data_IF_209588170497
#
_entry.id   IF_209588170497
#
_cell.length_a   1.000
_cell.length_b   1.000
_cell.length_c   1.000
_cell.angle_alpha   90.00
_cell.angle_beta   90.00
_cell.angle_gamma   90.00
#
_symmetry.space_group_name_H-M   'P 1'
#
loop_
_entity.id
_entity.type
_entity.pdbx_description
1 polymer ?
#
# COMPACT_ATOMS: atom_id res chain seq x y z
N UNK A 1 -1.36 -3.43 9.83
CA UNK A 1 -2.25 -2.50 9.24
C UNK A 1 -3.69 -2.94 9.05
N UNK A 2 -4.63 -2.29 9.69
CA UNK A 2 -6.04 -2.87 10.04
C UNK A 2 -7.18 -2.35 9.64
N UNK A 3 -7.71 -2.84 8.07
CA UNK A 3 -8.75 -2.02 7.52
C UNK A 3 -9.47 -2.03 8.14
N UNK A 4 -10.22 -0.88 8.32
CA UNK A 4 -11.60 -0.55 9.05
C UNK A 4 -12.92 -0.50 7.94
N UNK A 5 -13.92 -1.58 7.73
CA UNK A 5 -14.79 -1.04 6.93
C UNK A 5 -15.86 -0.18 6.61
N UNK A 6 -16.24 -0.02 8.03
CA UNK A 6 -16.80 1.91 8.11
C UNK A 6 -16.10 2.96 7.84
N UNK A 7 -14.77 3.15 8.43
CA UNK A 7 -14.42 4.67 7.96
C UNK A 7 -13.97 4.28 6.55
N UNK A 8 -13.07 3.24 5.98
CA UNK A 8 -12.95 3.12 4.68
C UNK A 8 -13.65 3.00 3.36
N UNK A 9 -14.87 2.71 3.91
CA UNK A 9 -16.40 2.26 3.04
C UNK A 9 -15.94 1.38 2.17
N UNK A 10 -15.43 -0.04 2.48
CA UNK A 10 -15.49 -1.12 1.47
C UNK A 10 -16.18 -2.34 2.15
N UNK A 11 -16.07 -3.06 1.38
CA UNK A 11 -16.97 -4.63 1.54
C UNK A 11 -16.26 -5.51 3.02
N UNK A 12 -16.89 -5.84 3.91
CA UNK A 12 -16.60 -5.89 4.89
C UNK A 12 -15.94 -7.85 5.04
N UNK A 13 -16.24 -8.11 3.77
CA UNK A 13 -15.63 -9.46 3.21
C UNK A 13 -14.26 -9.36 2.64
N UNK A 14 -14.04 -8.18 2.70
CA UNK A 14 -12.21 -7.69 1.67
C UNK A 14 -10.89 -7.36 2.93
N UNK A 15 -11.47 -7.34 4.22
CA UNK A 15 -10.17 -6.80 4.51
C UNK A 15 -8.77 -7.35 4.26
N UNK A 16 -9.04 -8.80 4.23
CA UNK A 16 -7.53 -9.63 4.05
C UNK A 16 -7.21 -8.99 2.87
N UNK A 17 -8.04 -9.09 1.64
CA UNK A 17 -7.47 -9.02 0.25
C UNK A 17 -7.12 -7.41 0.40
N UNK A 18 -7.49 -6.52 0.93
CA UNK A 18 -7.05 -5.38 0.87
C UNK A 18 -5.90 -4.89 1.90
N UNK A 19 -5.61 -5.90 3.08
CA UNK A 19 -4.26 -5.52 3.39
C UNK A 19 -3.03 -6.28 2.49
N UNK A 20 -3.28 -7.23 1.60
CA UNK A 20 -2.61 -7.75 0.94
C UNK A 20 -2.09 -6.85 -0.18
N UNK A 21 -2.86 -6.25 -0.46
CA UNK A 21 -3.49 -5.04 -2.08
C UNK A 21 -2.37 -3.71 -0.94
N UNK A 22 -2.71 -3.75 0.10
CA UNK A 22 -1.36 -2.47 0.78
C UNK A 22 -0.29 -2.56 0.82
N UNK A 23 -0.02 -4.25 1.00
CA UNK A 23 2.01 -4.23 0.94
C UNK A 23 2.07 -4.57 -0.47
N UNK A 24 1.63 -5.36 -1.04
CA UNK A 24 1.78 -5.63 -2.66
C UNK A 24 1.54 -4.46 -3.64
N UNK A 25 1.10 -3.16 -3.15
CA UNK A 25 1.09 -2.28 -3.76
C UNK A 25 2.22 -1.10 -3.40
N UNK A 26 2.87 -1.55 -2.27
CA UNK A 26 4.14 -0.54 -1.81
C UNK A 26 3.44 0.69 -0.55
N UNK A 27 2.43 0.84 -0.53
CA UNK A 27 1.61 2.05 0.25
C UNK A 27 1.82 1.85 1.59
N UNK A 28 1.73 0.24 2.29
CA UNK A 28 2.27 -0.11 3.45
C UNK A 28 3.43 -0.92 3.15
N UNK A 29 4.91 -0.53 4.02
CA UNK A 29 5.95 -1.16 4.43
C UNK A 29 5.68 -2.04 5.49
N UNK A 30 6.14 -3.24 5.57
CA UNK A 30 6.29 -4.32 6.39
C UNK A 30 7.53 -4.53 6.76
N UNK A 31 8.06 -4.22 8.16
CA UNK A 31 9.50 -4.32 8.42
C UNK A 31 9.25 -4.69 9.75
N UNK A 32 10.67 -5.38 10.55
CA UNK A 32 11.20 -5.44 11.59
C UNK A 32 12.17 -4.32 11.88
N UNK A 33 12.07 -4.15 12.94
CA UNK A 33 13.22 -2.99 13.86
C UNK A 33 13.46 -3.56 15.09
N UNK A 34 14.67 -3.55 15.79
CA UNK A 34 15.28 -3.99 16.90
C UNK A 34 16.07 -3.12 17.19
N UNK A 35 15.86 -2.63 18.66
CA UNK A 35 16.76 -1.08 19.09
C UNK A 35 16.80 0.37 18.36
N UNK A 36 16.14 0.34 17.23
CA UNK A 36 16.00 1.50 16.89
C UNK A 36 16.30 1.20 15.09
N UNK A 37 17.18 0.02 14.53
CA UNK A 37 17.60 -0.11 13.14
C UNK A 37 16.60 -1.15 12.71
N UNK A 38 16.45 -0.85 11.63
CA UNK A 38 15.22 -1.95 10.43
C UNK A 38 16.30 -3.19 10.75
N UNK A 39 15.79 -4.32 10.78
CA UNK A 39 16.95 -5.65 10.40
C UNK A 39 16.35 -5.94 9.54
N UNK A 40 14.61 -6.08 9.51
CA UNK A 40 14.89 -7.00 8.04
C UNK A 40 13.03 -6.00 7.67
N UNK A 41 13.30 -6.56 6.17
CA UNK A 41 12.06 -5.59 5.19
C UNK A 41 11.23 -6.72 4.45
N UNK A 42 9.81 -6.48 4.37
CA UNK A 42 9.45 -8.01 3.96
C UNK A 42 9.38 -7.47 2.50
N UNK A 43 9.58 -8.24 1.44
CA UNK A 43 10.00 -7.54 0.08
C UNK A 43 8.64 -8.17 -1.02
N UNK A 44 7.59 -7.91 -0.97
CA UNK A 44 6.11 -8.74 -1.93
C UNK A 44 6.95 -9.13 -3.11
N UNK A 45 6.41 -10.30 -3.54
CA UNK A 45 6.79 -11.00 -4.74
C UNK A 45 6.76 -10.38 -6.44
N UNK A 46 5.30 -9.23 -6.07
CA UNK A 46 5.15 -8.84 -7.54
C UNK A 46 4.54 -7.39 -6.63
N UNK A 47 5.04 -6.11 -7.41
CA UNK A 47 4.81 -4.97 -7.13
C UNK A 47 3.49 -4.97 -7.65
N UNK A 48 2.22 -4.15 -7.22
CA UNK A 48 0.82 -3.36 -8.07
C UNK A 48 0.81 -2.43 -7.86
N UNK A 49 -0.10 -1.71 -9.27
CA UNK A 49 -0.24 -0.17 -9.27
C UNK A 49 -1.04 -0.12 -8.00
N UNK A 50 -0.58 1.08 -7.11
CA UNK A 50 -1.21 2.11 -6.17
C UNK A 50 -3.47 1.91 -6.36
N UNK A 51 -3.93 2.47 -7.43
CA UNK A 51 -4.83 2.04 -8.08
C UNK A 51 -5.88 1.07 -7.67
N UNK A 52 -4.76 -0.08 -8.00
CA UNK A 52 -5.50 -1.58 -7.27
C UNK A 52 -5.52 -2.34 -6.15
N UNK A 53 -4.64 -1.02 -5.39
CA UNK A 53 -5.43 -0.84 -3.46
C UNK A 53 -6.48 0.19 -3.17
N UNK A 54 -6.26 1.38 -4.56
CA UNK A 54 -7.50 2.32 -3.51
C UNK A 54 -8.79 1.52 -3.99
N UNK A 55 -9.18 0.87 -5.10
CA UNK A 55 -10.07 0.28 -5.82
C UNK A 55 -11.16 -0.50 -4.59
N UNK A 56 -12.13 0.38 -5.02
CA UNK A 56 -13.27 0.16 -3.44
C UNK A 56 -13.21 0.18 -2.37
N UNK A 57 -12.29 1.18 -1.88
CA UNK A 57 -12.55 1.70 -0.81
C UNK A 57 -13.34 3.35 -0.97
N UNK A 58 -14.41 3.97 -0.46
CA UNK A 58 -15.24 4.50 -0.53
C UNK A 58 -13.97 5.98 0.23
N UNK A 59 -13.42 5.59 0.35
CA UNK A 59 -12.61 6.93 1.12
C UNK A 59 -11.96 7.82 0.21
N UNK A 60 -10.94 7.02 -0.43
CA UNK A 60 -10.83 7.55 -2.19
C UNK A 60 -12.01 8.05 -3.35
N UNK A 61 -12.78 8.20 -3.22
CA UNK A 61 -14.36 8.48 -3.85
C UNK A 61 -13.69 9.70 -4.65
N UNK A 62 -12.80 10.61 -4.04
CA UNK A 62 -13.19 12.10 -4.29
C UNK A 62 -11.34 11.98 -5.52
N UNK A 63 -10.56 10.98 -5.47
CA UNK A 63 -9.15 11.52 -5.75
C UNK A 63 -9.84 11.69 -7.59
N UNK A 64 -8.78 12.35 -8.43
CA UNK A 64 -8.91 12.30 -9.40
C UNK A 64 -7.59 11.46 -10.05
N UNK A 65 -7.51 11.58 -11.44
CA UNK A 65 -6.77 11.02 -12.00
C UNK A 65 -5.27 11.06 -11.58
N UNK A 66 -5.16 12.45 -11.74
CA UNK A 66 -3.68 13.00 -11.41
C UNK A 66 -3.92 13.15 -9.84
N UNK A 67 -4.17 12.74 -8.90
CA UNK A 67 -3.79 12.26 -7.55
C UNK A 67 -3.47 11.27 -7.02
N UNK A 68 -4.16 10.70 -8.24
CA UNK A 68 -3.76 8.56 -8.10
C UNK A 68 -2.00 8.67 -8.50
N UNK A 69 -1.50 9.51 -9.62
CA UNK A 69 -0.73 9.72 -10.71
C UNK A 69 0.94 9.96 -9.20
N UNK A 70 -0.01 10.94 -8.86
CA UNK A 70 1.14 11.66 -8.16
C UNK A 70 1.12 10.99 -6.91
N UNK A 71 0.30 10.24 -6.21
CA UNK A 71 0.42 9.10 -4.97
C UNK A 71 1.54 7.87 -5.79
N UNK A 72 1.10 7.43 -6.94
CA UNK A 72 1.74 6.16 -7.29
C UNK A 72 3.49 6.96 -7.90
N UNK A 73 3.65 8.11 -7.85
CA UNK A 73 5.23 8.90 -8.27
C UNK A 73 5.67 8.68 -7.01
N UNK A 74 5.00 9.03 -6.13
CA UNK A 74 5.36 9.32 -4.53
C UNK A 74 5.62 7.58 -3.72
N UNK A 75 4.50 6.57 -4.20
CA UNK A 75 5.00 5.18 -3.37
C UNK A 75 5.88 4.84 -4.47
N UNK A 76 6.23 5.16 -5.81
CA UNK A 76 7.43 4.38 -6.27
C UNK A 76 8.80 4.96 -5.59
N UNK A 77 8.58 6.39 -5.19
CA UNK A 77 9.89 6.78 -4.74
C UNK A 77 10.46 6.08 -3.47
N UNK A 78 9.15 6.12 -2.91
CA UNK A 78 9.64 5.20 -1.66
C UNK A 78 10.27 3.82 -1.74
N UNK A 79 9.54 2.98 -2.62
CA UNK A 79 9.64 1.94 -2.71
C UNK A 79 11.33 1.64 -3.26
N UNK A 80 11.66 2.22 -4.23
CA UNK A 80 13.13 2.36 -4.86
C UNK A 80 13.94 2.74 -3.47
N UNK A 81 13.65 3.92 -2.32
CA UNK A 81 14.66 4.04 -1.80
C UNK A 81 14.71 2.84 0.09
N UNK A 82 13.39 2.03 -0.22
CA UNK A 82 13.28 1.24 1.27
C UNK A 82 14.11 -0.14 0.60
N UNK A 83 13.36 -0.99 -0.70
CA UNK A 83 13.53 -2.17 -1.13
C UNK A 83 14.30 -2.32 -2.35
N UNK A 84 14.86 -0.93 -2.88
CA UNK A 84 15.57 -1.16 -4.33
C UNK A 84 15.00 -1.26 -5.04
N UNK A 85 15.54 -1.77 -6.81
CA UNK A 85 14.61 -2.58 -7.92
C UNK A 85 13.45 -3.01 -7.64
N UNK A 86 12.80 -3.21 -8.53
CA UNK A 86 11.03 -3.60 -8.70
C UNK A 86 11.19 -5.25 -9.00
N UNK A 87 10.84 -5.52 -7.98
CA UNK A 87 10.76 -7.41 -8.38
C UNK A 87 9.76 -7.61 -9.65
#
# INVERSE_FOLDING_TARGET
ISPCPTGWRFDPSLPLELSRKAVDSGIWTLFEAEYGEITNIYKPKKKIPVKEYLMGQGRFRHFTPEMVEELQRWVDHKWKRIYGEEP
#
